data_IF_341645004052
#
_entry.id   IF_341645004052
#
_cell.length_a   1.000
_cell.length_b   1.000
_cell.length_c   1.000
_cell.angle_alpha   90.00
_cell.angle_beta   90.00
_cell.angle_gamma   90.00
#
_symmetry.space_group_name_H-M   'P 1'
#
loop_
_entity.id
_entity.type
_entity.pdbx_description
1 polymer ?
#
# COMPACT_ATOMS: atom_id res chain seq x y z
N UNK A 1 2.22 -20.76 -25.97
CA UNK A 1 2.58 -20.71 -24.70
C UNK A 1 2.20 -19.40 -24.97
N UNK A 2 1.03 -19.07 -24.77
CA UNK A 2 0.51 -17.61 -24.47
C UNK A 2 1.07 -16.41 -23.28
N UNK A 3 2.60 -16.48 -22.86
CA UNK A 3 3.08 -15.90 -21.85
C UNK A 3 3.63 -14.78 -22.68
N UNK A 4 3.85 -13.91 -21.74
CA UNK A 4 4.89 -12.61 -22.93
C UNK A 4 5.26 -11.67 -21.64
N UNK A 5 6.32 -10.81 -21.93
CA UNK A 5 6.72 -9.56 -20.71
C UNK A 5 6.52 -8.30 -21.10
N UNK A 6 6.18 -7.49 -20.59
CA UNK A 6 5.98 -5.90 -21.23
C UNK A 6 7.25 -5.29 -20.64
N UNK A 7 7.98 -4.49 -21.49
CA UNK A 7 8.83 -3.74 -20.57
C UNK A 7 8.43 -2.10 -20.30
N UNK A 8 8.55 -1.26 -19.43
CA UNK A 8 8.07 0.12 -19.29
C UNK A 8 9.64 0.87 -18.69
N UNK A 9 9.46 2.06 -18.82
CA UNK A 9 10.18 2.84 -18.32
C UNK A 9 10.59 2.61 -16.55
N UNK A 10 8.68 2.34 -16.27
CA UNK A 10 8.90 2.18 -15.08
C UNK A 10 9.05 0.58 -14.35
N UNK A 11 9.47 -0.48 -14.79
CA UNK A 11 9.64 -1.92 -14.82
C UNK A 11 9.22 -2.65 -15.69
N UNK A 12 8.56 -4.14 -15.52
CA UNK A 12 8.05 -5.08 -16.11
C UNK A 12 7.41 -5.49 -15.81
N UNK A 13 6.09 -6.03 -16.80
CA UNK A 13 4.90 -7.17 -16.23
C UNK A 13 4.95 -8.10 -17.25
N UNK A 14 5.55 -9.84 -16.73
CA UNK A 14 5.72 -10.67 -17.10
C UNK A 14 4.21 -11.51 -16.88
N UNK A 15 3.62 -11.84 -17.81
CA UNK A 15 2.22 -12.87 -17.97
C UNK A 15 2.78 -13.85 -18.21
N UNK A 16 2.29 -15.22 -17.29
CA UNK A 16 2.59 -16.83 -17.57
C UNK A 16 1.95 -17.05 -18.35
N UNK A 17 0.60 -16.73 -18.73
CA UNK A 17 -0.17 -17.41 -19.85
C UNK A 17 -1.30 -18.42 -19.25
N UNK A 18 -1.53 -18.47 -17.72
CA UNK A 18 -2.32 -19.24 -17.09
C UNK A 18 -2.95 -18.32 -16.34
N UNK A 19 -2.41 -17.81 -15.31
CA UNK A 19 -3.05 -17.10 -14.24
C UNK A 19 -2.05 -16.46 -13.13
N UNK A 20 -0.67 -15.77 -13.63
CA UNK A 20 0.04 -15.02 -12.86
C UNK A 20 0.39 -13.95 -13.84
N UNK A 21 0.71 -12.53 -12.58
CA UNK A 21 1.83 -11.71 -13.54
C UNK A 21 2.86 -11.35 -12.31
N UNK A 22 4.02 -11.65 -12.59
CA UNK A 22 5.21 -11.43 -12.26
C UNK A 22 5.51 -9.85 -12.69
N UNK A 23 5.70 -9.06 -11.63
CA UNK A 23 5.58 -6.93 -11.37
C UNK A 23 7.26 -7.37 -11.09
N UNK A 24 7.65 -6.76 -11.87
CA UNK A 24 9.47 -6.06 -11.51
C UNK A 24 9.44 -4.87 -11.86
N UNK A 25 9.50 -4.22 -10.44
CA UNK A 25 10.01 -2.39 -10.41
C UNK A 25 10.67 -2.03 -10.94
N UNK A 26 11.39 -1.00 -11.79
CA UNK A 26 12.07 0.25 -12.14
C UNK A 26 11.61 2.07 -11.33
N UNK A 27 12.74 2.53 -10.59
CA UNK A 27 12.39 3.77 -9.93
C UNK A 27 13.12 4.66 -10.58
N UNK A 28 13.96 4.63 -11.72
CA UNK A 28 14.64 5.40 -12.51
C UNK A 28 13.54 6.49 -13.27
N UNK A 29 13.65 7.74 -12.82
CA UNK A 29 13.33 9.17 -13.24
C UNK A 29 12.01 9.42 -12.64
N UNK A 30 11.68 8.84 -11.40
CA UNK A 30 10.38 8.82 -10.95
C UNK A 30 11.20 10.06 -9.33
N UNK A 31 9.91 10.93 -8.75
CA UNK A 31 10.21 11.39 -7.70
C UNK A 31 10.64 10.48 -6.32
N UNK A 32 11.82 11.33 -5.64
CA UNK A 32 12.19 10.44 -4.26
C UNK A 32 11.81 9.30 -3.92
N UNK A 33 10.18 9.52 -3.53
CA UNK A 33 9.42 8.93 -2.76
C UNK A 33 8.75 7.65 -3.10
N UNK A 34 8.69 7.77 -5.07
CA UNK A 34 8.06 6.58 -5.49
C UNK A 34 8.69 5.95 -6.21
N UNK A 35 10.56 6.63 -6.58
CA UNK A 35 11.74 5.86 -6.13
C UNK A 35 12.25 5.12 -5.39
N UNK A 36 11.87 5.35 -4.38
CA UNK A 36 11.94 4.45 -2.86
C UNK A 36 10.80 3.36 -2.62
N UNK A 37 9.68 3.47 -2.81
CA UNK A 37 8.61 2.45 -2.95
C UNK A 37 9.33 1.53 -4.05
N UNK A 38 9.37 2.37 -5.35
CA UNK A 38 9.51 1.11 -6.59
C UNK A 38 10.87 -0.15 -5.93
N UNK A 39 12.08 0.63 -5.38
CA UNK A 39 12.97 -0.02 -5.37
C UNK A 39 12.84 -0.89 -4.20
N UNK A 40 11.75 -0.73 -3.23
CA UNK A 40 11.54 -1.60 -1.73
C UNK A 40 10.85 -2.73 -2.20
N UNK A 41 9.44 -2.34 -3.34
CA UNK A 41 8.52 -3.68 -3.51
C UNK A 41 9.57 -4.75 -4.32
N UNK A 42 10.25 -4.56 -5.24
CA UNK A 42 11.28 -5.84 -5.74
C UNK A 42 10.51 -5.99 -6.87
N UNK A 43 9.91 -7.73 -6.86
CA UNK A 43 9.13 -8.13 -7.43
C UNK A 43 7.99 -8.34 -6.75
N UNK A 44 6.80 -8.21 -7.39
CA UNK A 44 5.38 -8.30 -7.21
C UNK A 44 4.64 -9.69 -7.86
N UNK A 45 3.89 -10.39 -6.97
CA UNK A 45 3.35 -11.44 -7.80
C UNK A 45 1.96 -11.52 -7.75
N UNK A 46 1.12 -11.21 -8.75
CA UNK A 46 -0.18 -10.80 -8.59
C UNK A 46 -0.91 -11.96 -9.28
N UNK A 47 -2.10 -12.73 -8.54
CA UNK A 47 -3.00 -13.64 -8.90
C UNK A 47 -4.27 -12.62 -10.02
N UNK A 48 -4.13 -13.90 -10.92
CA UNK A 48 -5.40 -13.32 -12.08
C UNK A 48 -6.66 -12.61 -11.56
N UNK A 49 -6.99 -13.41 -10.48
CA UNK A 49 -8.12 -13.39 -9.30
C UNK A 49 -7.94 -11.92 -9.06
N UNK A 50 -7.12 -11.27 -8.69
CA UNK A 50 -6.62 -10.17 -7.67
C UNK A 50 -7.31 -8.64 -8.91
N UNK A 51 -7.38 -9.13 -10.39
CA UNK A 51 -7.42 -8.14 -10.88
C UNK A 51 -8.89 -7.83 -11.52
N UNK A 52 -9.12 -7.16 -11.75
CA UNK A 52 -10.69 -6.73 -12.11
C UNK A 52 -10.61 -6.90 -13.59
N UNK A 53 -9.36 -5.72 -14.26
CA UNK A 53 -9.77 -5.25 -15.39
C UNK A 53 -8.15 -4.76 -15.67
N UNK A 54 -7.84 -4.77 -17.30
CA UNK A 54 -6.75 -4.18 -17.93
C UNK A 54 -7.17 -3.32 -18.75
N UNK A 55 -6.66 -2.13 -18.62
CA UNK A 55 -6.68 -1.03 -19.71
C UNK A 55 -5.06 -0.95 -20.48
N UNK A 56 -5.50 -0.93 -21.98
CA UNK A 56 -4.44 -0.19 -22.95
C UNK A 56 -4.75 0.74 -23.88
N UNK A 57 -3.99 1.97 -23.27
CA UNK A 57 -3.96 2.77 -24.23
C UNK A 57 -2.40 3.12 -25.06
N UNK A 58 -2.50 4.28 -25.70
CA UNK A 58 -1.35 4.94 -26.26
C UNK A 58 -0.27 5.19 -25.06
N UNK A 59 -0.89 5.91 -23.91
CA UNK A 59 0.31 6.07 -22.98
C UNK A 59 0.80 4.73 -21.91
N UNK A 60 -0.40 3.40 -22.78
CA UNK A 60 0.34 2.14 -22.17
C UNK A 60 -0.70 1.46 -21.32
N UNK A 61 0.07 0.40 -20.36
CA UNK A 61 -0.29 -1.12 -19.68
C UNK A 61 -0.94 -0.27 -18.28
N UNK A 62 -1.82 -1.14 -18.05
CA UNK A 62 -2.48 -0.46 -16.87
C UNK A 62 -3.09 -1.97 -15.84
N UNK A 63 -2.92 -2.55 -15.15
CA UNK A 63 -3.76 -3.59 -14.17
C UNK A 63 -4.45 -2.81 -13.19
N UNK A 64 -5.83 -2.81 -13.25
CA UNK A 64 -6.95 -2.47 -12.14
C UNK A 64 -7.21 -3.54 -11.58
N UNK A 65 -6.76 -3.51 -10.29
CA UNK A 65 -6.78 -4.33 -9.07
C UNK A 65 -7.93 -3.96 -8.50
N UNK A 66 -8.98 -5.04 -8.33
CA UNK A 66 -10.06 -5.26 -7.45
C UNK A 66 -9.52 -4.98 -5.84
N UNK A 67 -10.32 -4.12 -5.60
CA UNK A 67 -11.05 -2.95 -4.15
C UNK A 67 -11.00 -4.30 -3.34
N UNK A 68 -9.83 -4.22 -2.30
CA UNK A 68 -9.74 -5.03 -1.03
C UNK A 68 -8.98 -6.30 -1.56
N UNK A 69 -8.51 -6.16 -2.43
CA UNK A 69 -6.98 -7.55 -3.47
C UNK A 69 -5.80 -6.99 -2.94
N UNK A 70 -5.24 -6.21 -2.47
CA UNK A 70 -4.13 -5.57 -2.51
C UNK A 70 -3.95 -4.39 -1.08
N UNK A 71 -3.14 -5.06 -0.27
CA UNK A 71 -3.46 -4.18 1.20
C UNK A 71 -2.52 -2.73 1.12
N UNK A 72 -1.58 -2.62 -0.21
CA UNK A 72 -0.62 -1.50 -0.58
C UNK A 72 -1.94 -0.46 -1.06
N UNK A 73 -2.64 -0.91 -1.81
CA UNK A 73 -3.53 0.39 -2.69
C UNK A 73 -4.98 0.80 -1.50
N UNK A 74 -4.96 -0.07 -0.54
CA UNK A 74 -5.99 0.12 0.26
C UNK A 74 -5.25 1.05 1.16
N UNK A 75 -4.07 1.45 1.77
CA UNK A 75 -3.57 2.01 2.75
C UNK A 75 -2.79 3.34 1.90
N UNK A 76 -2.86 3.09 0.98
CA UNK A 76 -1.85 4.78 0.40
C UNK A 76 -3.29 5.61 -0.50
N UNK A 77 -4.53 5.10 -0.56
CA UNK A 77 -5.16 5.56 -1.46
C UNK A 77 -4.96 5.87 -2.77
N UNK A 78 -6.04 6.79 -3.62
CA UNK A 78 -5.79 6.97 -4.54
C UNK A 78 -4.96 8.42 -4.55
N UNK A 79 -3.94 8.73 -6.06
CA UNK A 79 -3.36 10.22 -6.18
C UNK A 79 -2.07 10.38 -5.33
N UNK A 80 -2.22 9.81 -4.18
CA UNK A 80 -1.02 10.09 -3.32
C UNK A 80 0.62 9.81 -3.87
N UNK A 81 0.34 8.56 -4.51
CA UNK A 81 1.91 8.12 -5.53
C UNK A 81 1.25 7.36 -6.56
N UNK A 82 2.26 7.04 -7.50
CA UNK A 82 2.22 7.17 -9.14
C UNK A 82 1.55 5.71 -8.51
N UNK A 83 0.98 4.71 -9.51
CA UNK A 83 0.14 3.51 -9.58
C UNK A 83 1.10 2.70 -9.90
N UNK A 84 1.43 2.00 -8.45
CA UNK A 84 2.23 0.39 -8.78
C UNK A 84 2.16 -0.87 -10.13
N UNK A 85 0.69 -0.37 -10.92
CA UNK A 85 -0.24 -1.07 -11.68
C UNK A 85 -0.10 -0.42 -12.89
N UNK A 86 0.67 1.00 -12.92
CA UNK A 86 0.49 1.78 -14.37
C UNK A 86 1.81 1.47 -15.21
N UNK A 87 1.93 1.06 -16.25
CA UNK A 87 3.13 0.79 -17.13
C UNK A 87 2.87 1.54 -18.26
N UNK A 88 3.56 2.94 -18.29
CA UNK A 88 3.59 3.79 -19.71
C UNK A 88 4.19 3.33 -20.52
N UNK A 89 4.28 3.71 -21.55
CA UNK A 89 5.65 3.57 -23.03
C UNK A 89 5.79 2.43 -23.54
N UNK A 90 4.93 0.87 -23.45
CA UNK A 90 4.91 -0.24 -23.36
C UNK A 90 4.98 -0.55 -25.05
N UNK A 91 5.20 -1.68 -25.81
CA UNK A 91 5.13 -1.77 -26.83
C UNK A 91 3.43 -2.38 -26.77
N UNK A 92 2.87 -1.65 -28.01
CA UNK A 92 0.94 -1.29 -27.81
C UNK A 92 0.76 -2.34 -28.60
N UNK A 93 1.64 -3.50 -29.37
CA UNK A 93 1.03 -4.43 -29.98
C UNK A 93 1.11 -5.65 -28.98
N UNK A 94 1.66 -6.31 -28.03
CA UNK A 94 2.53 -6.57 -27.05
C UNK A 94 1.58 -6.70 -25.69
N UNK A 95 1.15 -5.08 -26.00
CA UNK A 95 0.04 -5.18 -24.77
C UNK A 95 -0.94 -5.42 -24.68
N UNK A 96 -1.60 -5.09 -26.19
CA UNK A 96 -3.30 -5.50 -26.26
C UNK A 96 -2.96 -7.06 -26.26
N UNK A 97 -1.83 -8.22 -26.84
CA UNK A 97 -1.76 -9.36 -26.34
C UNK A 97 -1.98 -9.58 -25.48
N UNK A 98 -1.16 -9.28 -24.28
CA UNK A 98 -1.45 -9.51 -23.23
C UNK A 98 -2.35 -9.27 -22.18
N UNK A 99 -3.14 -7.97 -22.53
CA UNK A 99 -4.33 -7.64 -22.12
C UNK A 99 -5.60 -8.85 -23.01
N UNK A 100 -5.44 -9.38 -24.19
CA UNK A 100 -6.30 -9.98 -24.18
C UNK A 100 -6.11 -11.54 -23.80
N UNK A 101 -5.13 -11.77 -22.94
CA UNK A 101 -4.66 -13.21 -22.74
C UNK A 101 -5.60 -13.09 -21.42
N UNK A 102 -5.20 -12.07 -20.72
CA UNK A 102 -5.29 -11.40 -19.32
C UNK A 102 -7.18 -11.32 -19.20
N UNK A 103 -7.53 -10.86 -20.31
CA UNK A 103 -9.35 -10.74 -20.51
C UNK A 103 -9.66 -12.02 -20.87
N UNK A 104 -9.63 -12.95 -21.45
CA UNK A 104 -9.80 -13.83 -21.65
C UNK A 104 -9.76 -15.03 -20.57
N UNK A 105 -8.47 -15.03 -19.53
CA UNK A 105 -8.94 -15.83 -18.24
C UNK A 105 -9.44 -15.75 -17.43
N UNK A 106 -9.69 -14.01 -17.16
CA UNK A 106 -10.63 -13.69 -16.19
C UNK A 106 -11.93 -14.43 -16.37
N UNK A 107 -12.31 -14.29 -17.63
CA UNK A 107 -13.87 -14.83 -18.10
C UNK A 107 -13.80 -16.23 -17.52
N UNK A 108 -12.61 -17.23 -18.15
CA UNK A 108 -12.52 -18.39 -17.97
C UNK A 108 -12.65 -18.94 -16.63
N UNK A 109 -11.83 -18.28 -15.82
CA UNK A 109 -11.65 -18.37 -14.26
C UNK A 109 -12.96 -17.82 -13.29
N UNK A 110 -13.99 -17.14 -14.23
CA UNK A 110 -15.01 -16.55 -13.65
C UNK A 110 -14.64 -15.72 -12.55
N UNK A 111 -13.61 -14.23 -12.85
CA UNK A 111 -13.08 -13.44 -11.73
C UNK A 111 -14.27 -12.72 -11.52
N UNK A 112 -14.53 -12.44 -10.34
CA UNK A 112 -15.60 -11.13 -10.40
C UNK A 112 -15.04 -10.59 -10.69
N UNK A 113 -15.96 -9.07 -10.84
CA UNK A 113 -15.42 -7.53 -10.90
C UNK A 113 -15.90 -6.81 -9.69
N UNK A 114 -16.21 -7.48 -8.75
CA UNK A 114 -16.43 -6.73 -7.60
C UNK A 114 -15.91 -6.88 -6.11
N UNK A 115 -15.19 -6.16 -5.85
CA UNK A 115 -14.60 -6.16 -4.47
C UNK A 115 -14.21 -7.63 -4.17
N UNK A 116 -12.37 -7.62 -3.88
CA UNK A 116 -12.38 -9.20 -3.08
C UNK A 116 -12.55 -9.24 -1.93
N UNK A 117 -12.93 -10.32 -1.37
CA UNK A 117 -13.42 -10.68 0.10
C UNK A 117 -11.91 -10.90 0.98
N UNK A 118 -11.20 -10.92 0.76
CA UNK A 118 -9.80 -11.30 1.16
C UNK A 118 -8.55 -10.57 0.33
N UNK A 119 -7.05 -10.28 0.70
CA UNK A 119 -6.17 -9.95 0.08
C UNK A 119 -5.55 -11.36 -0.81
N UNK A 120 -5.26 -10.76 -1.94
CA UNK A 120 -4.76 -11.73 -2.87
C UNK A 120 -3.16 -11.63 -3.23
N UNK A 121 -2.92 -10.37 -2.91
CA UNK A 121 -1.65 -9.82 -3.26
C UNK A 121 -0.67 -9.57 -1.79
N UNK A 122 0.10 -9.95 -1.61
CA UNK A 122 1.34 -9.91 -0.71
C UNK A 122 1.43 -8.84 0.11
N UNK A 123 1.13 -8.18 1.36
CA UNK A 123 1.79 -7.09 1.27
C UNK A 123 3.20 -6.90 1.32
N UNK A 124 3.41 -6.30 1.06
CA UNK A 124 5.51 -5.89 1.43
C UNK A 124 5.68 -5.93 2.83
N UNK A 125 7.11 -6.62 3.08
CA UNK A 125 7.83 -6.91 4.07
C UNK A 125 8.23 -5.40 4.76
N UNK A 126 7.63 -5.96 6.16
CA UNK A 126 7.71 -4.59 6.96
C UNK A 126 8.23 -5.20 8.39
N UNK A 127 8.72 -4.72 9.54
CA UNK A 127 9.03 -5.27 10.51
C UNK A 127 7.29 -4.79 11.79
N UNK A 128 7.52 -5.56 12.43
CA UNK A 128 6.91 -5.30 13.38
C UNK A 128 7.08 -4.35 14.81
N UNK A 129 8.04 -3.41 14.20
CA UNK A 129 8.48 -2.44 15.27
C UNK A 129 8.73 -1.25 14.00
N UNK A 130 8.11 -0.01 14.33
CA UNK A 130 8.66 1.09 13.94
C UNK A 130 8.76 2.09 14.85
N UNK A 131 9.82 2.75 14.63
CA UNK A 131 10.42 4.25 15.12
C UNK A 131 9.67 5.34 14.17
N UNK A 132 9.15 6.52 15.14
CA UNK A 132 8.38 7.15 14.10
C UNK A 132 9.11 8.98 15.14
N UNK A 133 8.76 9.97 14.73
CA UNK A 133 9.19 11.26 15.08
C UNK A 133 8.54 11.36 16.33
N UNK A 134 7.32 10.96 17.19
CA UNK A 134 6.43 11.29 18.64
C UNK A 134 6.38 10.02 19.06
N UNK A 135 6.45 8.75 18.38
CA UNK A 135 6.13 7.52 19.14
C UNK A 135 6.25 5.94 18.55
N UNK A 136 7.09 5.04 18.95
CA UNK A 136 7.69 4.04 18.51
C UNK A 136 6.04 3.19 18.52
N UNK A 137 6.05 2.68 17.02
CA UNK A 137 4.82 1.02 17.47
C UNK A 137 5.72 -0.07 16.69
N UNK A 138 4.63 -0.74 18.02
CA UNK A 138 4.98 -2.01 18.04
C UNK A 138 3.88 -3.17 17.99
N UNK A 139 3.96 -3.96 17.00
CA UNK A 139 2.83 -5.14 17.32
C UNK A 139 3.09 -6.56 17.50
N UNK A 140 2.97 -6.28 18.70
CA UNK A 140 2.80 -8.06 19.52
C UNK A 140 1.58 -8.17 20.10
N UNK A 141 1.65 -9.68 20.59
CA UNK A 141 0.34 -10.21 21.28
C UNK A 141 -0.75 -9.89 20.75
N UNK A 142 -1.21 -9.53 19.28
CA UNK A 142 -2.20 -9.28 19.49
C UNK A 142 -2.95 -7.92 19.28
N UNK A 143 -1.65 -7.08 19.75
CA UNK A 143 -1.85 -6.00 20.22
C UNK A 143 -1.25 -5.07 19.45
N UNK A 144 -1.50 -3.34 19.30
CA UNK A 144 -0.67 -2.19 18.69
C UNK A 144 -0.30 -1.13 19.80
N UNK A 145 1.23 -1.37 20.52
CA UNK A 145 1.62 -0.24 21.50
C UNK A 145 1.69 1.04 20.66
N UNK A 146 1.36 2.16 21.26
CA UNK A 146 2.40 3.46 21.06
C UNK A 146 3.36 3.79 22.30
N UNK A 147 3.79 3.45 22.13
CA UNK A 147 5.26 4.41 22.99
C UNK A 147 5.65 5.48 22.73
N UNK A 148 5.30 6.74 23.43
CA UNK A 148 5.58 7.87 22.77
C UNK A 148 7.44 8.57 23.32
N UNK A 149 7.69 9.28 22.56
CA UNK A 149 8.58 9.81 22.73
C UNK A 149 8.88 10.79 23.99
N UNK A 150 9.86 11.38 25.09
CA UNK A 150 9.84 11.73 26.27
C UNK A 150 8.88 13.01 25.84
N UNK A 151 9.75 14.06 24.85
CA UNK A 151 9.13 15.28 24.84
C UNK A 151 7.45 15.36 24.15
N UNK A 152 6.98 14.66 24.16
CA UNK A 152 5.34 14.90 23.96
C UNK A 152 4.49 15.44 24.90
N UNK A 153 4.17 16.24 23.99
CA UNK A 153 2.89 17.45 24.92
C UNK A 153 1.42 16.12 25.34
N UNK A 154 0.73 16.50 26.46
CA UNK A 154 0.07 15.62 26.94
C UNK A 154 -1.09 14.96 26.49
N UNK A 155 -1.33 16.22 25.19
CA UNK A 155 -2.63 15.81 24.38
C UNK A 155 -2.58 14.78 23.58
N UNK A 156 -1.58 14.14 23.17
CA UNK A 156 -0.93 13.05 22.66
C UNK A 156 -0.82 11.65 23.34
N UNK A 157 -0.89 11.39 24.59
CA UNK A 157 -0.65 10.76 25.36
C UNK A 157 -1.77 10.44 26.13
N UNK A 158 -3.09 11.10 25.80
CA UNK A 158 -4.75 11.44 26.30
C UNK A 158 -5.26 9.53 26.55
N UNK A 159 -4.57 8.84 25.43
CA UNK A 159 -4.95 7.24 25.50
C UNK A 159 -4.40 6.41 26.41
N UNK A 160 -3.05 6.94 27.09
CA UNK A 160 -2.18 6.26 27.79
C UNK A 160 -0.95 6.56 27.56
N UNK A 161 -0.03 6.20 28.27
CA UNK A 161 1.63 6.44 27.78
C UNK A 161 2.50 5.29 28.31
N UNK A 162 2.43 3.79 27.77
CA UNK A 162 2.19 3.58 26.70
C UNK A 162 0.50 3.37 26.54
N UNK A 163 0.40 3.83 25.05
CA UNK A 163 -1.38 3.53 24.89
C UNK A 163 -1.28 1.81 24.09
N UNK A 164 -1.85 1.12 23.96
CA UNK A 164 -2.40 -0.21 23.41
C UNK A 164 -3.68 -0.35 22.77
N UNK A 165 -3.74 -0.81 22.00
CA UNK A 165 -5.07 -1.11 21.60
C UNK A 165 -5.01 -2.52 20.67
N UNK A 166 -6.09 -3.74 20.79
CA UNK A 166 -6.14 -4.50 20.88
C UNK A 166 -6.91 -4.58 18.61
N UNK A 167 -5.70 -5.66 18.27
CA UNK A 167 -6.03 -5.42 16.81
C UNK A 167 -7.24 -5.64 15.97
N UNK A 168 -8.43 -6.44 16.81
CA UNK A 168 -9.16 -6.48 16.49
C UNK A 168 -10.76 -5.26 16.19
N UNK A 169 -10.00 -4.48 17.75
CA UNK A 169 -10.37 -3.03 17.83
C UNK A 169 -10.23 -2.04 16.81
N UNK A 170 -9.05 -2.55 15.91
CA UNK A 170 -8.48 -1.31 15.05
C UNK A 170 -9.45 -1.84 13.81
N UNK A 171 -10.86 -0.55 13.58
CA UNK A 171 -11.23 -0.22 12.11
C UNK A 171 -10.47 -0.01 11.31
N UNK A 172 -9.50 0.92 11.20
CA UNK A 172 -8.86 1.34 9.88
C UNK A 172 -7.38 1.96 10.19
N UNK A 173 -6.73 2.05 9.08
CA UNK A 173 -4.87 2.47 9.21
C UNK A 173 -4.73 3.24 7.77
N UNK A 174 -4.52 4.41 8.63
CA UNK A 174 -4.20 5.68 7.48
C UNK A 174 -2.86 5.61 7.54
N UNK A 175 -2.38 6.09 6.01
CA UNK A 175 -0.82 6.74 6.34
C UNK A 175 -0.87 7.62 5.31
N UNK A 176 -0.04 9.33 5.72
CA UNK A 176 0.15 9.61 4.66
C UNK A 176 1.79 10.15 4.52
N UNK A 177 2.62 10.33 3.05
CA UNK A 177 3.69 10.89 3.30
C UNK A 177 4.32 12.14 3.61
N UNK A 178 5.23 12.59 4.63
CA UNK A 178 5.91 13.89 4.07
C UNK A 178 5.20 14.70 2.82
N UNK A 179 4.58 15.89 2.93
CA UNK A 179 3.89 16.50 2.29
C UNK A 179 4.79 17.82 2.30
N UNK A 180 6.34 18.12 1.21
CA UNK A 180 6.57 19.15 1.57
C UNK A 180 6.52 20.46 1.98
N UNK A 181 7.04 21.60 3.11
CA UNK A 181 6.54 22.94 3.23
C UNK A 181 6.98 23.59 4.90
N UNK A 182 6.44 24.13 5.40
CA UNK A 182 7.40 24.40 6.66
C UNK A 182 5.74 24.36 7.38
N UNK A 183 6.50 22.93 8.04
CA UNK A 183 5.15 21.97 9.13
C UNK A 183 4.54 20.90 8.71
N UNK A 184 4.70 20.69 7.37
CA UNK A 184 4.26 18.73 7.09
C UNK A 184 4.93 18.48 7.43
N UNK A 185 4.17 16.75 8.01
CA UNK A 185 4.83 15.56 8.19
C UNK A 185 3.90 14.79 8.18
N UNK A 186 4.80 13.36 7.62
CA UNK A 186 3.66 11.90 7.35
C UNK A 186 3.77 11.56 8.71
N UNK A 187 2.76 10.80 8.59
CA UNK A 187 1.80 9.94 9.60
C UNK A 187 1.75 8.34 9.33
N UNK A 188 1.32 7.45 10.23
CA UNK A 188 0.46 6.90 10.46
C UNK A 188 -0.49 7.06 11.61
N UNK A 189 -1.84 6.77 10.87
CA UNK A 189 -3.01 6.96 11.71
C UNK A 189 -4.18 5.72 12.03
N UNK A 190 -4.34 5.39 13.53
CA UNK A 190 -5.50 4.23 13.64
C UNK A 190 -6.66 5.18 14.30
N UNK A 191 -7.61 4.05 13.59
CA UNK A 191 -8.87 4.38 13.91
C UNK A 191 -9.96 3.40 14.74
N UNK A 192 -10.30 3.57 15.82
CA UNK A 192 -11.13 2.33 16.55
C UNK A 192 -12.09 3.01 16.63
N UNK A 193 -13.06 2.32 17.35
CA UNK A 193 -14.90 2.50 17.53
C UNK A 193 -14.97 3.81 18.48
N UNK A 194 -13.38 4.19 19.19
CA UNK A 194 -13.92 5.73 19.94
C UNK A 194 -13.38 6.62 19.27
N UNK A 195 -13.15 6.98 18.18
CA UNK A 195 -11.84 7.64 17.48
C UNK A 195 -12.84 8.40 17.22
N UNK A 196 -13.10 9.73 17.16
CA UNK A 196 -13.78 10.97 17.46
C UNK A 196 -13.95 11.21 15.94
N UNK A 197 -15.45 11.78 15.44
CA UNK A 197 -15.73 12.00 14.11
C UNK A 197 -14.75 13.30 13.33
N UNK A 198 -14.55 14.12 14.31
CA UNK A 198 -13.71 15.79 13.97
C UNK A 198 -11.84 14.84 14.59
N UNK A 199 -11.12 14.62 13.84
CA UNK A 199 -10.03 14.26 14.25
C UNK A 199 -8.80 15.74 14.52
N UNK A 200 -7.97 15.42 15.79
CA UNK A 200 -7.34 16.71 15.73
C UNK A 200 -5.84 16.29 14.81
N UNK A 201 -5.35 17.70 14.41
CA UNK A 201 -4.18 17.53 13.95
C UNK A 201 -3.27 16.37 14.05
N UNK A 202 -2.17 15.53 13.30
CA UNK A 202 -1.38 14.79 13.49
C UNK A 202 -0.81 14.83 14.92
N UNK A 203 -0.30 15.81 14.74
CA UNK A 203 0.74 16.40 16.07
C UNK A 203 0.05 16.14 17.50
N UNK A 204 -1.21 16.00 17.70
CA UNK A 204 -1.83 15.98 18.73
C UNK A 204 -2.68 15.07 18.89
N UNK A 205 -3.09 14.22 17.73
CA UNK A 205 -3.86 12.95 18.00
C UNK A 205 -3.17 11.86 18.35
N UNK A 206 -3.44 11.57 19.35
CA UNK A 206 -2.93 10.19 20.57
C UNK A 206 -3.02 8.93 19.56
N UNK A 207 -3.87 8.65 18.37
CA UNK A 207 -3.59 7.60 18.00
C UNK A 207 -2.96 7.90 16.47
N UNK A 208 -1.80 8.33 16.59
CA UNK A 208 -1.26 8.69 15.31
C UNK A 208 0.65 9.32 15.88
N UNK A 209 1.42 8.18 15.15
CA UNK A 209 2.59 8.50 14.94
C UNK A 209 2.98 9.49 13.84
N UNK A 210 3.91 10.04 14.06
CA UNK A 210 4.74 11.64 13.32
C UNK A 210 5.57 10.55 12.49
N UNK A 211 6.04 10.31 10.88
CA UNK A 211 6.91 10.02 10.40
C UNK A 211 8.11 11.01 10.59
N UNK A 212 9.36 10.05 10.69
CA UNK A 212 10.43 11.19 10.22
C UNK A 212 10.71 11.21 8.69
N UNK A 213 11.58 12.44 8.19
CA UNK A 213 11.74 12.53 6.93
C UNK A 213 12.75 11.27 6.23
N UNK A 214 11.97 10.34 5.05
CA UNK A 214 12.79 9.34 4.63
C UNK A 214 11.90 8.04 5.35
N UNK A 215 11.45 8.39 6.12
CA UNK A 215 10.94 7.23 6.93
C UNK A 215 9.23 7.02 6.31
N UNK A 216 9.04 7.53 5.29
CA UNK A 216 7.21 7.55 4.96
C UNK A 216 6.98 6.17 4.00
N UNK A 217 8.31 5.28 3.39
CA UNK A 217 7.58 4.07 3.00
C UNK A 217 7.77 2.92 3.87
N UNK A 218 8.66 3.29 4.70
CA UNK A 218 8.29 2.37 6.30
C UNK A 218 7.20 2.14 6.99
N UNK A 219 6.77 3.74 7.06
CA UNK A 219 5.55 3.59 7.79
C UNK A 219 4.54 3.18 6.83
N UNK A 220 4.57 3.13 5.55
CA UNK A 220 3.84 2.05 4.52
C UNK A 220 3.70 1.13 4.91
N UNK A 221 4.67 0.72 4.22
CA UNK A 221 4.98 -0.87 4.78
C UNK A 221 4.60 -1.77 5.96
N UNK A 222 4.87 -1.17 6.94
CA UNK A 222 4.54 -1.07 8.12
C UNK A 222 2.61 -1.10 8.43
N UNK A 223 2.24 0.42 7.92
CA UNK A 223 0.66 0.21 7.57
C UNK A 223 0.12 -0.78 6.82
N UNK A 224 0.48 -1.25 5.75
CA UNK A 224 0.36 -2.13 4.86
C UNK A 224 -0.53 -3.80 5.62
N UNK A 225 1.36 -4.08 6.23
CA UNK A 225 1.19 -5.25 6.94
C UNK A 225 0.36 -5.32 7.88
N UNK A 226 -0.23 -4.17 9.08
CA UNK A 226 -1.18 -4.37 10.01
C UNK A 226 -2.10 -4.51 9.67
N UNK A 227 -2.71 -3.01 8.53
CA UNK A 227 -3.85 -4.19 7.56
C UNK A 227 -4.47 -5.72 7.43
N UNK A 228 -3.04 -6.17 7.15
CA UNK A 228 -3.44 -7.71 6.67
C UNK A 228 -3.23 -8.51 8.40
N UNK A 229 -3.39 -7.60 9.70
CA UNK A 229 -3.57 -8.41 10.75
C UNK A 229 -4.71 -7.81 11.17
N UNK A 230 -5.58 -6.93 10.52
CA UNK A 230 -6.56 -6.48 11.08
C UNK A 230 -7.56 -6.96 10.58
N UNK A 231 -7.65 -7.16 9.38
CA UNK A 231 -8.79 -7.66 8.29
C UNK A 231 -7.71 -8.64 7.70
N UNK A 232 -7.75 -10.09 8.28
CA UNK A 232 -7.06 -10.75 7.56
C UNK A 232 -7.80 -11.82 6.62
#
# INVERSE_FOLDING_TARGET
MAGGELVSAYGSVGWDGIGVLRIRYDGAGLDALNCSLRGRLGERVVPVEAVQSVEVSDSGFRLVLRDGSDPLQAVTGADVLLDPYDFPAVDPVLADEIAGHIRRTLVRRDVPATASTAWLVAPPAAADRIEGRDATLTVANGQLTFAYQRGVGRKKRALGDPWSVQLGDIIDVQWAPYQGGLGGSGFLRITTPGTPTERPKPKHDPATMRTERGTDIDALFFATRLLTRIRP
#
